data_IF_715651821992
#
_entry.id   IF_715651821992
#
_cell.length_a   1.000
_cell.length_b   1.000
_cell.length_c   1.000
_cell.angle_alpha   90.00
_cell.angle_beta   90.00
_cell.angle_gamma   90.00
#
_symmetry.space_group_name_H-M   'P 1'
#
loop_
_entity.id
_entity.type
_entity.pdbx_description
1 polymer ?
#
# COMPACT_ATOMS: atom_id res chain seq x y z
N UNK A 1 -18.40 44.64 25.77
CA UNK A 1 -19.19 43.95 24.84
C UNK A 1 -17.96 43.00 24.16
N UNK A 2 -18.21 41.66 23.83
CA UNK A 2 -17.18 40.76 24.00
C UNK A 2 -17.52 40.87 22.00
N UNK A 3 -16.26 41.98 21.12
CA UNK A 3 -16.14 41.70 19.66
C UNK A 3 -16.20 40.21 19.26
N UNK A 4 -17.47 39.92 18.67
CA UNK A 4 -17.12 38.67 17.57
C UNK A 4 -16.33 38.84 16.70
N UNK A 5 -15.23 38.44 16.51
CA UNK A 5 -14.53 38.37 15.19
C UNK A 5 -14.49 37.31 14.70
N UNK A 6 -14.69 37.60 13.27
CA UNK A 6 -14.82 36.13 11.99
C UNK A 6 -13.31 35.57 12.23
N UNK A 7 -13.23 34.14 11.63
CA UNK A 7 -12.11 33.65 11.96
C UNK A 7 -10.98 34.21 11.28
N UNK A 8 -11.34 34.84 10.14
CA UNK A 8 -10.29 35.53 8.98
C UNK A 8 -10.00 36.90 9.34
N UNK A 9 -10.71 37.34 10.16
CA UNK A 9 -9.90 38.59 10.74
C UNK A 9 -9.02 38.20 11.97
N UNK A 10 -9.59 37.02 12.61
CA UNK A 10 -8.27 36.73 13.83
C UNK A 10 -7.43 36.36 13.18
N UNK A 11 -6.89 35.44 12.11
CA UNK A 11 -5.84 35.03 11.58
C UNK A 11 -5.25 36.09 10.84
N UNK A 12 -5.51 37.49 10.60
CA UNK A 12 -5.07 38.36 9.94
C UNK A 12 -4.92 39.32 11.21
N UNK A 13 -5.15 39.37 11.46
CA UNK A 13 -4.94 39.98 13.69
C UNK A 13 -3.39 39.20 13.83
N UNK A 14 -3.66 38.38 14.07
CA UNK A 14 -2.46 37.26 14.38
C UNK A 14 -0.94 36.90 13.51
N UNK A 15 -1.23 37.75 12.31
CA UNK A 15 -0.05 38.15 11.20
C UNK A 15 0.18 36.73 10.65
N UNK A 16 -1.50 36.21 9.98
CA UNK A 16 -1.33 35.25 8.43
C UNK A 16 -0.22 34.38 8.80
N UNK A 17 0.14 33.50 8.06
CA UNK A 17 1.00 32.33 7.64
C UNK A 17 2.47 33.06 7.30
N UNK A 18 3.49 33.14 8.70
CA UNK A 18 4.70 33.53 8.33
C UNK A 18 5.29 32.31 8.21
N UNK A 19 6.55 32.54 7.63
CA UNK A 19 7.98 31.46 7.08
C UNK A 19 7.82 30.19 7.96
N UNK A 20 7.89 30.27 9.21
CA UNK A 20 7.69 29.22 9.82
C UNK A 20 6.68 28.20 9.91
N UNK A 21 5.34 28.64 9.42
CA UNK A 21 4.24 27.79 10.10
C UNK A 21 4.20 27.17 8.31
N UNK A 22 4.53 28.08 6.93
CA UNK A 22 5.20 27.48 5.83
C UNK A 22 5.79 26.16 5.83
N UNK A 23 6.97 26.56 6.57
CA UNK A 23 8.29 25.51 6.55
C UNK A 23 7.76 24.27 7.62
N UNK A 24 6.89 24.60 8.32
CA UNK A 24 6.31 23.30 8.96
C UNK A 24 5.20 22.64 8.46
N UNK A 25 4.23 23.42 7.59
CA UNK A 25 3.28 22.72 7.11
C UNK A 25 4.14 21.69 5.62
N UNK A 26 4.77 22.67 5.16
CA UNK A 26 5.57 21.58 4.06
C UNK A 26 6.28 20.62 4.65
N UNK A 27 6.74 20.75 6.10
CA UNK A 27 7.56 19.46 6.46
C UNK A 27 6.76 18.83 6.53
N UNK A 28 5.27 18.56 7.22
CA UNK A 28 4.37 18.03 7.45
C UNK A 28 3.70 17.21 5.78
N UNK A 29 3.97 17.72 4.98
CA UNK A 29 3.44 17.45 3.69
C UNK A 29 4.22 16.29 3.05
N UNK A 30 5.41 16.92 3.26
CA UNK A 30 6.62 16.20 1.89
C UNK A 30 6.35 14.48 3.57
N UNK A 31 6.50 14.80 4.48
CA UNK A 31 6.04 13.27 5.89
C UNK A 31 5.04 13.02 5.51
N UNK A 32 3.79 13.37 4.98
CA UNK A 32 2.45 12.71 4.68
C UNK A 32 2.70 12.18 3.14
N UNK A 33 3.62 12.72 2.19
CA UNK A 33 3.67 11.99 0.76
C UNK A 33 4.38 11.07 1.08
N UNK A 34 5.10 10.47 2.04
CA UNK A 34 6.00 8.94 2.35
C UNK A 34 5.00 8.11 2.94
N UNK A 35 4.70 8.77 3.83
CA UNK A 35 3.04 7.65 4.20
C UNK A 35 2.23 7.24 3.29
N UNK A 36 2.02 8.48 2.38
CA UNK A 36 0.38 7.85 1.52
C UNK A 36 1.26 7.31 0.22
N UNK A 37 2.67 7.16 0.12
CA UNK A 37 3.57 6.21 -0.75
C UNK A 37 2.95 4.64 -0.45
N UNK A 38 2.88 4.52 0.51
CA UNK A 38 2.52 2.99 1.17
C UNK A 38 1.20 2.65 0.07
N UNK A 39 0.09 3.48 -0.23
CA UNK A 39 -0.87 3.14 -1.15
C UNK A 39 -0.72 3.04 -2.36
N UNK A 40 0.49 4.28 -2.97
CA UNK A 40 0.77 3.41 -4.57
C UNK A 40 1.77 2.48 -4.44
N UNK A 41 2.30 1.89 -3.53
CA UNK A 41 3.31 0.92 -3.56
C UNK A 41 2.71 -0.50 -3.79
N UNK A 42 1.24 -0.15 -3.25
CA UNK A 42 0.14 -1.50 -3.57
C UNK A 42 0.14 -1.73 -5.26
N UNK A 43 -0.40 -1.14 -5.90
CA UNK A 43 -0.16 -1.15 -7.43
C UNK A 43 0.89 -2.04 -8.06
N UNK A 44 2.04 -1.61 -7.30
CA UNK A 44 3.43 -2.33 -8.07
C UNK A 44 3.56 -4.17 -6.86
N UNK A 45 2.97 -4.13 -5.82
CA UNK A 45 3.69 -5.16 -5.36
C UNK A 45 2.30 -6.09 -5.93
N UNK A 46 0.84 -5.73 -6.67
CA UNK A 46 0.01 -6.75 -6.28
C UNK A 46 -0.17 -6.84 -8.24
N UNK A 47 0.68 -6.28 -8.90
CA UNK A 47 1.27 -6.48 -10.32
C UNK A 47 1.38 -7.59 -10.62
N UNK A 48 0.57 -8.10 -11.54
CA UNK A 48 0.91 -9.63 -12.07
C UNK A 48 1.80 -9.34 -13.92
N UNK A 49 2.75 -9.56 -14.14
CA UNK A 49 3.64 -9.50 -15.40
C UNK A 49 2.55 -10.76 -16.19
N UNK A 50 2.85 -10.44 -17.43
CA UNK A 50 2.59 -11.52 -18.55
C UNK A 50 3.32 -12.67 -18.16
N UNK A 51 2.78 -13.73 -18.84
CA UNK A 51 2.80 -15.51 -18.62
C UNK A 51 3.32 -16.02 -19.87
N UNK A 52 4.34 -16.64 -20.26
CA UNK A 52 4.63 -17.42 -21.38
C UNK A 52 4.91 -19.00 -20.92
N UNK A 53 5.20 -19.81 -22.22
CA UNK A 53 5.45 -20.68 -22.30
C UNK A 53 6.89 -21.31 -22.50
N UNK A 54 7.20 -21.88 -21.29
CA UNK A 54 8.55 -22.40 -21.26
C UNK A 54 9.26 -22.61 -23.03
N UNK A 55 10.25 -22.68 -23.32
CA UNK A 55 10.71 -23.55 -24.78
C UNK A 55 10.64 -25.31 -24.35
N UNK A 56 10.45 -25.80 -25.54
CA UNK A 56 10.12 -27.11 -25.07
C UNK A 56 8.70 -28.08 -24.68
N UNK A 57 8.07 -26.81 -23.79
CA UNK A 57 6.80 -27.72 -23.23
C UNK A 57 6.05 -27.90 -24.70
N UNK A 58 5.39 -29.55 -23.99
CA UNK A 58 4.17 -30.10 -25.24
C UNK A 58 2.98 -29.76 -24.90
N UNK A 59 2.90 -29.16 -23.64
CA UNK A 59 1.66 -28.92 -22.93
C UNK A 59 1.19 -27.52 -23.44
N UNK A 60 2.07 -26.52 -23.02
CA UNK A 60 1.84 -25.17 -23.25
C UNK A 60 2.33 -25.12 -24.64
N UNK A 61 1.68 -24.86 -25.48
CA UNK A 61 1.27 -24.29 -26.65
C UNK A 61 0.85 -23.11 -27.80
N UNK A 62 1.50 -22.20 -26.71
CA UNK A 62 1.35 -20.69 -26.98
C UNK A 62 2.37 -20.19 -27.34
N UNK A 63 2.31 -18.89 -28.14
CA UNK A 63 3.61 -18.45 -29.03
C UNK A 63 3.60 -17.17 -28.32
N UNK A 64 2.66 -16.37 -27.63
CA UNK A 64 2.98 -15.04 -27.52
C UNK A 64 2.65 -14.93 -25.78
N UNK A 65 3.44 -13.97 -25.56
CA UNK A 65 2.59 -13.74 -23.81
C UNK A 65 1.33 -13.52 -23.54
N UNK A 66 0.66 -14.18 -22.71
CA UNK A 66 -0.78 -13.50 -22.10
C UNK A 66 -0.45 -13.02 -21.04
N UNK A 67 -1.87 -11.92 -21.02
CA UNK A 67 -1.86 -10.85 -19.97
C UNK A 67 -3.25 -11.53 -19.35
N UNK A 68 -3.82 -10.27 -18.04
CA UNK A 68 -4.62 -10.61 -17.67
C UNK A 68 -6.23 -10.24 -19.00
N UNK A 69 -6.20 -9.35 -19.65
CA UNK A 69 -7.09 -9.50 -20.91
C UNK A 69 -7.08 -10.16 -21.76
N UNK A 70 -6.44 -11.29 -22.14
CA UNK A 70 -6.28 -12.16 -22.78
C UNK A 70 -7.22 -13.51 -22.78
N UNK A 71 -8.11 -13.90 -23.66
CA UNK A 71 -9.44 -14.69 -23.65
C UNK A 71 -8.26 -16.11 -23.06
N UNK A 72 -7.78 -16.74 -23.34
CA UNK A 72 -6.43 -17.61 -22.99
C UNK A 72 -5.82 -17.43 -21.49
N UNK A 73 -6.34 -16.21 -20.97
CA UNK A 73 -5.44 -16.37 -20.01
C UNK A 73 -5.45 -17.50 -18.75
N UNK A 74 -6.62 -18.23 -18.75
CA UNK A 74 -6.89 -19.23 -17.40
C UNK A 74 -6.58 -19.93 -18.41
N UNK A 75 -5.56 -20.55 -19.10
CA UNK A 75 -5.53 -21.73 -19.70
C UNK A 75 -4.01 -22.24 -18.91
N UNK A 76 -3.44 -21.54 -18.45
CA UNK A 76 -2.41 -21.89 -17.33
C UNK A 76 -2.52 -22.31 -16.39
N UNK A 77 -4.20 -22.04 -15.34
CA UNK A 77 -4.27 -22.91 -14.40
C UNK A 77 -4.86 -24.39 -14.50
N UNK A 78 -5.08 -24.94 -15.31
CA UNK A 78 -5.41 -26.57 -15.87
C UNK A 78 -3.78 -27.09 -15.77
N UNK A 79 -2.96 -26.38 -16.08
CA UNK A 79 -1.43 -26.80 -16.58
C UNK A 79 -0.13 -26.85 -15.36
N UNK A 80 0.43 -27.98 -15.48
CA UNK A 80 1.30 -27.79 -14.34
C UNK A 80 2.15 -27.00 -14.53
N UNK A 81 2.52 -26.10 -13.07
CA UNK A 81 3.54 -25.03 -12.98
C UNK A 81 4.99 -24.60 -13.36
N UNK A 82 5.20 -26.21 -13.82
CA UNK A 82 6.86 -26.27 -14.66
C UNK A 82 6.32 -25.61 -16.44
N UNK A 83 5.54 -25.89 -16.99
CA UNK A 83 5.35 -26.06 -18.12
C UNK A 83 5.21 -23.94 -18.41
N UNK A 84 5.17 -23.06 -17.69
CA UNK A 84 4.90 -21.81 -18.18
C UNK A 84 5.66 -21.18 -17.28
N UNK A 85 5.87 -19.52 -17.56
CA UNK A 85 6.66 -18.74 -16.66
C UNK A 85 6.20 -17.39 -16.69
N UNK A 86 6.60 -16.09 -16.02
CA UNK A 86 6.12 -14.86 -15.89
C UNK A 86 7.68 -14.34 -16.87
N UNK A 87 6.83 -13.87 -18.03
CA UNK A 87 7.45 -12.98 -19.08
C UNK A 87 8.58 -12.09 -19.01
N UNK A 88 8.23 -11.07 -17.69
CA UNK A 88 9.11 -10.25 -17.13
C UNK A 88 9.84 -10.64 -15.94
N UNK A 89 11.33 -9.85 -15.58
CA UNK A 89 12.00 -10.25 -14.20
C UNK A 89 11.69 -9.24 -13.29
N UNK A 90 10.18 -8.97 -13.90
CA UNK A 90 9.48 -8.24 -12.25
C UNK A 90 8.88 -9.15 -11.20
N UNK A 91 9.26 -8.24 -9.72
CA UNK A 91 9.49 -9.17 -8.71
C UNK A 91 8.51 -8.00 -7.93
N UNK A 92 7.31 -9.34 -7.71
CA UNK A 92 5.94 -8.75 -6.74
C UNK A 92 5.67 -9.95 -6.15
N UNK A 93 4.55 -9.85 -5.15
CA UNK A 93 3.51 -10.52 -4.57
C UNK A 93 3.09 -11.78 -5.05
N UNK A 94 2.56 -11.86 -6.73
CA UNK A 94 2.40 -12.79 -7.35
C UNK A 94 3.44 -13.25 -7.85
N UNK A 95 4.11 -12.79 -7.98
CA UNK A 95 5.39 -13.89 -8.83
C UNK A 95 6.44 -14.42 -7.83
N UNK A 96 6.22 -13.80 -6.14
CA UNK A 96 7.35 -14.25 -5.09
C UNK A 96 6.43 -16.03 -4.81
N UNK A 97 4.94 -15.63 -4.41
CA UNK A 97 4.14 -16.39 -3.96
C UNK A 97 2.82 -17.11 -4.89
N UNK A 98 3.27 -17.08 -6.05
CA UNK A 98 2.34 -17.27 -7.54
C UNK A 98 1.13 -17.36 -7.03
N UNK A 99 0.88 -16.26 -6.89
CA UNK A 99 -0.78 -15.95 -6.53
C UNK A 99 -1.58 -15.93 -7.68
N UNK A 100 -1.68 -17.04 -8.48
CA UNK A 100 -2.70 -17.03 -9.42
C UNK A 100 -3.80 -17.99 -9.95
N UNK A 101 -4.31 -17.71 -10.86
CA UNK A 101 -5.71 -18.70 -10.97
C UNK A 101 -6.48 -18.64 -9.11
N UNK A 102 -6.75 -19.23 -8.79
CA UNK A 102 -7.61 -19.53 -7.21
C UNK A 102 -6.93 -18.89 -6.51
N UNK A 103 -5.29 -18.78 -6.28
CA UNK A 103 -4.81 -18.19 -5.32
C UNK A 103 -4.45 -16.47 -5.60
N UNK A 104 -5.28 -16.53 -6.80
CA UNK A 104 -4.80 -14.75 -7.10
C UNK A 104 -5.68 -13.92 -5.85
N UNK A 105 -6.69 -14.19 -5.74
CA UNK A 105 -7.61 -13.33 -4.41
C UNK A 105 -6.79 -13.31 -3.39
N UNK A 106 -5.65 -13.92 -3.15
CA UNK A 106 -4.98 -13.39 -1.88
C UNK A 106 -4.13 -12.08 -1.93
N UNK A 107 -3.63 -11.70 -3.17
CA UNK A 107 -3.48 -10.38 -4.01
C UNK A 107 -3.72 -9.44 -3.26
N UNK A 108 -5.14 -9.44 -3.29
CA UNK A 108 -6.43 -9.03 -3.58
C UNK A 108 -6.52 -8.38 -2.15
N UNK A 109 -6.46 -9.80 -0.95
CA UNK A 109 -6.71 -9.85 0.35
C UNK A 109 -5.63 -8.87 1.17
N UNK A 110 -4.48 -9.24 0.41
CA UNK A 110 -3.20 -8.34 1.33
C UNK A 110 -3.43 -6.55 1.19
N UNK A 111 -4.27 -6.37 0.04
CA UNK A 111 -4.66 -4.91 -0.17
C UNK A 111 -5.61 -4.32 0.39
N UNK A 112 -6.66 -5.66 0.79
CA UNK A 112 -8.17 -4.90 1.62
C UNK A 112 -7.53 -5.14 3.13
N UNK A 113 -6.31 -5.92 3.83
CA UNK A 113 -5.77 -5.51 4.65
C UNK A 113 -5.38 -4.08 5.14
N UNK A 114 -4.96 -3.67 4.55
CA UNK A 114 -4.20 -2.21 4.55
C UNK A 114 -5.10 -1.79 4.44
N UNK A 115 -6.80 -1.33 3.95
CA UNK A 115 -7.73 -0.73 4.28
C UNK A 115 -8.56 -0.87 5.58
N UNK A 116 -8.62 -2.03 5.95
CA UNK A 116 -9.10 -2.66 6.74
C UNK A 116 -8.27 -1.66 8.36
N UNK A 117 -7.21 -2.03 8.05
CA UNK A 117 -5.72 -1.51 9.26
C UNK A 117 -6.71 -0.12 9.41
N UNK A 118 -6.43 0.84 8.14
CA UNK A 118 -6.53 2.49 8.11
C UNK A 118 -7.73 2.75 8.67
N UNK A 119 -9.07 2.24 8.60
CA UNK A 119 -9.91 2.29 9.27
C UNK A 119 -10.29 2.19 10.86
N UNK A 120 -9.36 1.11 11.40
CA UNK A 120 -8.72 0.79 12.82
C UNK A 120 -7.76 1.92 13.36
N UNK A 121 -6.69 2.52 12.39
CA UNK A 121 -5.79 3.06 12.31
C UNK A 121 -6.44 4.70 12.85
N UNK A 122 -7.61 5.30 11.83
CA UNK A 122 -8.42 6.36 11.79
C UNK A 122 -9.07 6.25 13.36
N UNK A 123 -9.67 5.06 14.11
CA UNK A 123 -9.91 5.74 15.14
C UNK A 123 -9.44 5.70 16.04
N UNK A 124 -8.11 4.94 16.43
CA UNK A 124 -7.32 4.67 17.31
C UNK A 124 -6.62 6.13 17.84
N UNK A 125 -5.67 6.73 16.38
CA UNK A 125 -4.87 7.78 15.99
C UNK A 125 -5.67 9.01 16.63
N UNK A 126 -7.01 8.84 15.65
CA UNK A 126 -8.33 9.94 16.14
C UNK A 126 -8.74 10.35 17.45
N UNK A 127 -8.47 9.67 18.61
CA UNK A 127 -8.42 9.48 19.73
C UNK A 127 -7.46 10.19 20.18
N UNK A 128 -6.04 9.19 20.05
CA UNK A 128 -4.81 9.49 20.61
C UNK A 128 -4.84 10.87 20.43
N UNK A 129 -5.14 11.70 19.28
CA UNK A 129 -5.39 13.11 18.65
C UNK A 129 -6.09 13.76 19.47
N UNK A 130 -7.49 13.48 20.15
CA UNK A 130 -8.05 14.61 21.27
C UNK A 130 -7.05 14.55 21.93
N UNK A 131 -6.92 13.24 22.73
CA UNK A 131 -6.52 12.89 24.14
C UNK A 131 -5.28 13.72 24.45
N UNK A 132 -3.99 13.44 23.16
CA UNK A 132 -2.33 13.74 23.28
C UNK A 132 -2.12 14.75 22.84
N UNK A 133 -3.04 15.38 21.98
CA UNK A 133 -2.58 16.48 20.69
C UNK A 133 -2.07 15.78 19.35
N UNK A 134 -2.40 16.34 18.39
CA UNK A 134 -2.36 16.36 16.67
C UNK A 134 -0.79 15.72 16.63
N UNK A 135 0.19 16.34 17.49
CA UNK A 135 1.64 16.39 17.21
C UNK A 135 1.95 14.80 17.70
N UNK A 136 1.66 14.54 18.99
CA UNK A 136 1.90 12.86 19.38
C UNK A 136 1.15 12.20 18.80
N UNK A 137 0.16 12.16 17.98
CA UNK A 137 -0.41 11.27 17.33
C UNK A 137 0.06 10.91 16.20
N UNK A 138 0.71 12.19 15.18
CA UNK A 138 1.11 12.16 13.66
C UNK A 138 2.37 11.26 13.76
N UNK A 139 3.23 11.73 15.17
CA UNK A 139 4.53 11.18 15.34
C UNK A 139 4.31 9.95 15.80
N UNK A 140 3.78 9.18 15.94
CA UNK A 140 3.18 7.74 16.42
C UNK A 140 2.88 6.88 15.17
N UNK A 141 1.46 7.53 14.24
CA UNK A 141 1.78 7.08 13.14
C UNK A 141 2.61 6.59 12.23
N UNK A 142 4.17 7.93 11.88
CA UNK A 142 5.25 7.72 11.26
C UNK A 142 5.88 7.01 11.77
N UNK A 143 6.21 6.21 12.88
CA UNK A 143 6.98 5.43 13.80
C UNK A 143 6.28 4.39 13.01
N UNK A 144 4.87 3.93 13.11
CA UNK A 144 4.56 2.65 13.10
C UNK A 144 4.42 1.97 12.02
N UNK A 145 4.17 3.25 11.06
CA UNK A 145 4.43 3.10 9.49
C UNK A 145 5.84 2.55 9.42
N UNK A 146 7.19 3.25 9.80
CA UNK A 146 8.73 2.83 9.49
C UNK A 146 8.54 1.47 10.11
N UNK A 147 8.50 1.04 10.99
CA UNK A 147 8.94 0.09 11.75
C UNK A 147 8.34 -1.27 10.84
N UNK A 148 6.94 -1.40 10.63
CA UNK A 148 6.33 -1.91 10.11
C UNK A 148 6.48 -2.24 8.76
N UNK A 149 7.00 -1.34 7.83
CA UNK A 149 7.28 -1.30 7.05
C UNK A 149 8.60 -1.95 6.38
N UNK A 150 9.47 -1.55 6.98
CA UNK A 150 10.47 -2.31 7.54
C UNK A 150 10.73 -3.53 7.54
N UNK A 151 9.92 -3.98 8.99
CA UNK A 151 9.74 -5.46 8.79
C UNK A 151 9.37 -6.46 7.85
N UNK A 152 8.20 -6.02 7.62
CA UNK A 152 7.98 -6.42 6.16
C UNK A 152 8.61 -6.85 4.74
N UNK A 153 9.42 -6.01 4.60
CA UNK A 153 10.70 -6.47 3.72
C UNK A 153 11.40 -7.52 4.19
N UNK A 154 11.12 -7.90 5.09
CA UNK A 154 11.84 -9.50 6.05
C UNK A 154 11.05 -10.79 5.49
N UNK A 155 9.75 -10.34 5.75
CA UNK A 155 9.03 -11.46 5.23
C UNK A 155 9.10 -12.55 4.30
N UNK A 156 9.46 -13.83 4.95
CA UNK A 156 9.01 -14.55 3.26
C UNK A 156 7.77 -15.58 4.08
N UNK A 157 6.97 -14.98 4.09
CA UNK A 157 5.46 -15.97 4.30
C UNK A 157 4.66 -15.00 4.22
N UNK A 158 3.79 -15.39 3.25
CA UNK A 158 2.42 -14.76 2.67
C UNK A 158 1.38 -14.32 4.06
N UNK A 159 1.07 -15.40 4.56
CA UNK A 159 -0.14 -15.11 5.39
C UNK A 159 0.53 -13.74 6.51
N UNK A 160 2.02 -13.98 7.16
CA UNK A 160 2.67 -12.69 7.29
C UNK A 160 3.05 -11.68 7.49
N UNK A 161 2.83 -11.67 6.06
CA UNK A 161 3.44 -10.33 5.09
C UNK A 161 1.79 -9.55 5.36
N UNK A 162 0.45 -10.29 4.73
CA UNK A 162 -1.29 -9.85 5.12
C UNK A 162 -1.07 -9.11 6.40
N UNK A 163 -0.82 -10.05 7.29
CA UNK A 163 -1.23 -9.27 8.67
C UNK A 163 0.17 -8.19 8.86
N UNK A 164 1.19 -8.05 8.14
CA UNK A 164 2.38 -6.62 8.26
C UNK A 164 1.37 -5.47 7.72
N UNK A 165 0.85 -5.94 6.42
CA UNK A 165 -0.06 -4.99 6.00
C UNK A 165 -0.86 -4.49 6.29
N UNK A 166 -1.83 -5.01 7.21
CA UNK A 166 -3.05 -4.55 8.43
C UNK A 166 -2.43 -3.51 9.52
N UNK A 167 -0.97 -3.74 9.48
CA UNK A 167 -0.17 -2.82 10.62
C UNK A 167 0.14 -1.55 9.95
N UNK A 168 0.36 -1.77 8.80
CA UNK A 168 1.31 -0.54 7.64
C UNK A 168 0.11 0.02 7.36
N UNK A 169 -1.07 -0.51 7.36
CA UNK A 169 -2.35 0.08 6.90
C UNK A 169 -3.26 0.84 8.73
N UNK A 170 -2.79 0.55 9.35
CA UNK A 170 -2.96 1.19 10.88
C UNK A 170 -2.61 2.36 10.92
N UNK A 171 -1.15 2.89 10.83
CA UNK A 171 -0.19 3.85 10.64
C UNK A 171 -0.74 5.25 9.99
N UNK A 172 -1.56 4.51 8.67
CA UNK A 172 -1.57 5.02 7.34
C UNK A 172 -3.14 6.35 8.31
#
# INVERSE_FOLDING_TARGET
>A
MAKTITVDEALAELGGFGLFQWLIYLGASIAEMAVTYQIFLLTFITAEPKWLCKNESLICNFSEPMGLTDDDYEARCDMPRSEWKFADDFTSIVTEFDLVCDDSILATVASMFIFAGWIIGSILFGFLSDRFGRKVAFLACVINISVVALAGAFVHSLWLFIIIRFFVGVGI
#
